data_IF_652441787163
#
_entry.id   IF_652441787163
#
_cell.length_a   1.000
_cell.length_b   1.000
_cell.length_c   1.000
_cell.angle_alpha   90.00
_cell.angle_beta   90.00
_cell.angle_gamma   90.00
#
_symmetry.space_group_name_H-M   'P 1'
#
loop_
_entity.id
_entity.type
_entity.pdbx_description
1 polymer ?
#
# COMPACT_ATOMS: atom_id res chain seq x y z
N UNK A 1 19.68 -23.60 24.02
CA UNK A 1 19.22 -23.51 22.80
C UNK A 1 18.30 -22.05 22.36
N UNK A 2 18.82 -21.10 21.72
CA UNK A 2 17.77 -20.23 21.73
C UNK A 2 16.73 -20.37 20.81
N UNK A 3 15.45 -20.06 20.78
CA UNK A 3 14.06 -20.12 20.30
C UNK A 3 14.48 -19.03 18.80
N UNK A 4 15.11 -19.42 18.17
CA UNK A 4 14.74 -18.91 16.48
C UNK A 4 13.04 -18.35 16.53
N UNK A 5 12.88 -17.50 16.59
CA UNK A 5 11.57 -17.08 16.63
C UNK A 5 11.58 -16.55 15.16
N UNK A 6 9.99 -16.82 14.45
CA UNK A 6 9.62 -16.67 13.08
C UNK A 6 10.20 -15.19 12.83
N UNK A 7 10.83 -15.09 11.20
CA UNK A 7 10.95 -14.14 10.88
C UNK A 7 9.97 -13.34 10.16
N UNK A 8 9.65 -12.42 11.29
CA UNK A 8 8.39 -11.69 10.20
C UNK A 8 8.41 -10.76 8.45
N UNK A 9 9.54 -10.96 8.32
CA UNK A 9 10.37 -10.64 6.84
C UNK A 9 10.29 -11.76 5.91
N UNK A 10 9.72 -13.18 6.82
CA UNK A 10 9.83 -14.18 5.87
C UNK A 10 9.24 -14.06 4.76
N UNK A 11 9.52 -14.45 3.52
CA UNK A 11 8.97 -14.62 2.10
C UNK A 11 8.47 -15.68 1.79
N UNK A 12 7.01 -15.74 1.27
CA UNK A 12 6.46 -16.73 0.98
C UNK A 12 6.11 -16.49 -0.49
N UNK A 13 6.18 -17.63 -1.10
CA UNK A 13 5.89 -18.10 -2.54
C UNK A 13 4.24 -18.36 -2.90
N UNK A 14 3.51 -17.46 -3.12
CA UNK A 14 1.84 -18.34 -2.63
C UNK A 14 1.09 -17.18 -3.68
N UNK A 15 0.02 -17.28 -3.73
CA UNK A 15 -0.86 -16.37 -4.29
C UNK A 15 -2.25 -16.76 -3.98
N UNK A 16 -3.31 -15.43 -3.73
CA UNK A 16 -4.57 -15.71 -3.73
C UNK A 16 -5.06 -16.39 -4.30
N UNK A 17 -7.00 -16.55 -4.31
CA UNK A 17 -7.25 -16.70 -5.01
C UNK A 17 -8.33 -15.99 -6.59
N UNK A 18 -7.72 -14.39 -6.19
CA UNK A 18 -7.44 -13.86 -7.49
C UNK A 18 -6.27 -13.68 -8.31
N UNK A 19 -5.19 -14.71 -7.88
CA UNK A 19 -3.82 -14.69 -8.57
C UNK A 19 -2.69 -13.61 -7.85
N UNK A 20 -3.25 -12.47 -6.85
CA UNK A 20 -2.47 -11.42 -6.12
C UNK A 20 -0.99 -12.80 -5.24
N UNK A 21 -0.27 -12.16 -5.47
CA UNK A 21 0.80 -12.31 -4.51
C UNK A 21 0.56 -11.89 -3.46
N UNK A 22 0.95 -13.61 -2.33
CA UNK A 22 1.23 -13.41 -1.37
C UNK A 22 2.36 -13.80 -0.67
N UNK A 23 3.32 -13.28 -0.48
CA UNK A 23 4.89 -12.56 -0.28
C UNK A 23 5.21 -12.65 0.69
N UNK A 24 4.46 -12.24 2.03
CA UNK A 24 4.63 -12.13 3.18
C UNK A 24 3.56 -12.07 4.09
N UNK A 25 3.94 -11.89 5.56
CA UNK A 25 2.71 -11.80 6.53
C UNK A 25 2.24 -10.81 6.45
N UNK A 26 2.96 -9.38 6.09
CA UNK A 26 1.96 -8.50 5.76
C UNK A 26 0.90 -8.19 4.26
N UNK A 27 1.02 -8.77 3.33
CA UNK A 27 0.46 -9.44 2.33
C UNK A 27 -0.86 -9.93 2.48
N UNK A 28 -0.24 -10.86 3.38
CA UNK A 28 -1.74 -11.68 4.01
C UNK A 28 -2.29 -10.72 4.91
N UNK A 29 -1.81 -9.85 5.47
CA UNK A 29 -2.45 -8.35 6.66
C UNK A 29 -3.35 -7.96 5.80
N UNK A 30 -3.20 -7.68 4.65
CA UNK A 30 -3.98 -6.57 3.57
C UNK A 30 -4.50 -7.44 2.62
N UNK A 31 -4.21 -8.29 2.15
CA UNK A 31 -4.78 -9.07 0.89
C UNK A 31 -6.03 -10.22 1.37
N UNK A 32 -6.12 -10.58 2.66
CA UNK A 32 -6.82 -11.65 3.18
C UNK A 32 -8.18 -11.54 3.12
N UNK A 33 -8.92 -11.46 2.01
CA UNK A 33 -10.31 -11.46 1.79
C UNK A 33 -11.29 -12.60 2.87
N UNK A 34 -12.19 -12.15 4.04
CA UNK A 34 -13.12 -11.26 3.40
C UNK A 34 -12.57 -10.09 4.34
N UNK A 35 -11.85 -10.35 5.17
CA UNK A 35 -10.61 -8.94 6.06
C UNK A 35 -9.54 -8.78 6.03
N UNK A 36 -9.52 -7.18 5.99
CA UNK A 36 -8.30 -6.65 6.33
C UNK A 36 -8.28 -6.68 7.59
N UNK A 37 -6.92 -7.45 8.08
CA UNK A 37 -6.62 -7.47 9.65
C UNK A 37 -5.79 -6.15 9.81
N UNK A 38 -6.35 -5.17 9.55
CA UNK A 38 -6.01 -3.84 9.66
C UNK A 38 -4.93 -3.86 11.24
N UNK A 39 -5.74 -4.10 12.14
CA UNK A 39 -4.74 -4.21 13.45
C UNK A 39 -3.26 -4.93 13.23
N UNK A 40 -3.47 -6.25 12.67
CA UNK A 40 -2.33 -6.96 12.14
C UNK A 40 -1.52 -6.29 11.03
N UNK A 41 -2.04 -5.51 10.12
CA UNK A 41 -0.77 -4.87 9.39
C UNK A 41 0.08 -3.52 10.40
N UNK A 42 -1.19 -3.31 11.18
CA UNK A 42 -0.65 -2.08 12.30
C UNK A 42 0.84 -2.51 13.29
N UNK A 43 0.45 -3.90 13.59
CA UNK A 43 1.38 -4.73 14.38
C UNK A 43 2.69 -4.84 13.76
N UNK A 44 2.45 -5.19 12.33
CA UNK A 44 3.55 -5.75 11.48
C UNK A 44 4.49 -4.43 10.98
N UNK A 45 3.76 -3.63 10.67
CA UNK A 45 4.73 -2.01 10.44
C UNK A 45 5.57 -1.69 11.85
N UNK A 46 4.98 -1.82 13.14
CA UNK A 46 5.32 -1.43 13.73
C UNK A 46 6.76 -2.25 14.51
N UNK A 47 6.51 -3.78 13.93
CA UNK A 47 7.59 -4.22 14.25
C UNK A 47 8.60 -4.43 13.12
N UNK A 48 8.38 -3.93 12.26
CA UNK A 48 9.53 -3.59 10.92
C UNK A 48 9.35 -4.78 9.89
N UNK A 49 8.02 -4.90 9.75
CA UNK A 49 8.25 -5.90 8.40
C UNK A 49 8.20 -5.07 7.01
N UNK A 50 9.17 -5.27 6.23
CA UNK A 50 9.51 -4.63 5.11
C UNK A 50 7.86 -4.78 4.03
N UNK A 51 7.32 -3.26 3.89
CA UNK A 51 6.66 -2.88 3.06
C UNK A 51 7.14 -2.13 1.54
N UNK A 52 8.22 -2.54 1.71
CA UNK A 52 8.77 -1.51 0.31
C UNK A 52 8.97 -2.34 -0.64
N UNK A 53 8.97 -4.13 -0.53
CA UNK A 53 9.00 -4.79 -1.41
C UNK A 53 8.53 -5.00 -2.32
N UNK A 54 7.03 -4.62 -2.29
CA UNK A 54 5.87 -5.13 -3.15
C UNK A 54 4.94 -4.16 -3.65
N UNK A 55 4.45 -4.44 -4.92
CA UNK A 55 3.40 -3.34 -5.42
C UNK A 55 1.94 -3.84 -5.30
N UNK A 56 1.52 -2.52 -5.65
CA UNK A 56 0.08 -3.02 -5.27
C UNK A 56 -0.61 -3.02 -3.77
N UNK A 57 0.00 -2.82 -2.66
CA UNK A 57 -0.13 -2.93 -1.54
C UNK A 57 -0.94 -1.23 -1.41
N UNK A 58 -0.67 -0.03 -1.85
CA UNK A 58 -1.26 1.16 -1.87
C UNK A 58 -2.53 0.90 -2.69
N UNK A 59 -3.09 0.13 -3.48
CA UNK A 59 -3.88 -0.45 -4.89
C UNK A 59 -4.94 -0.89 -3.94
N UNK A 60 -4.72 -1.86 -2.55
CA UNK A 60 -4.96 -2.90 -1.73
C UNK A 60 -5.39 -1.52 -1.20
N UNK A 61 -4.79 -1.23 -0.33
CA UNK A 61 -5.83 -0.38 0.95
C UNK A 61 -6.52 0.46 0.01
N UNK A 62 -6.54 0.93 -1.09
CA UNK A 62 -8.04 2.01 -1.56
C UNK A 62 -8.77 1.04 -1.74
N UNK A 63 -8.62 -0.39 -2.25
CA UNK A 63 -10.11 -1.29 -2.54
C UNK A 63 -10.46 -1.39 -1.40
N UNK A 64 -9.97 -1.69 -0.59
CA UNK A 64 -10.10 -2.22 1.03
C UNK A 64 -10.79 -1.11 1.79
N UNK A 65 -9.79 -0.05 1.54
CA UNK A 65 -10.70 1.15 2.27
C UNK A 65 -10.07 1.81 3.64
N UNK A 66 -8.76 1.27 3.30
CA UNK A 66 -8.00 0.83 4.97
C UNK A 66 -7.24 2.38 4.73
N UNK A 67 -7.80 3.32 5.17
CA UNK A 67 -6.82 4.70 5.51
C UNK A 67 -5.82 4.68 5.91
N UNK A 68 -5.92 4.20 7.40
CA UNK A 68 -4.68 4.48 8.09
C UNK A 68 -3.34 3.45 8.00
N UNK A 69 -3.65 2.31 7.20
CA UNK A 69 -2.43 1.35 6.55
C UNK A 69 -1.81 2.20 5.20
N UNK A 70 -2.90 2.57 4.71
CA UNK A 70 -1.98 3.75 3.38
C UNK A 70 -1.29 5.06 4.05
N UNK A 71 -1.59 5.47 4.76
CA UNK A 71 -1.17 6.70 5.73
C UNK A 71 -0.03 6.10 6.23
N UNK A 72 0.15 4.51 6.99
CA UNK A 72 1.35 3.95 7.18
C UNK A 72 2.28 3.62 6.24
N UNK A 73 2.17 3.56 4.80
CA UNK A 73 2.75 2.82 3.69
C UNK A 73 3.50 4.02 3.28
N UNK A 74 2.48 4.82 2.76
CA UNK A 74 2.66 5.91 2.55
C UNK A 74 3.76 7.10 3.33
N UNK A 75 4.18 6.93 4.40
CA UNK A 75 5.18 6.85 5.41
C UNK A 75 6.49 6.48 5.67
N UNK A 76 6.10 4.83 5.13
CA UNK A 76 6.86 4.02 5.51
C UNK A 76 7.89 4.24 3.52
N UNK A 77 7.42 5.25 2.90
CA UNK A 77 8.10 5.11 1.21
C UNK A 77 7.61 4.35 0.29
N UNK A 78 6.90 3.78 0.25
CA UNK A 78 6.31 2.41 -0.48
C UNK A 78 5.84 3.31 -2.27
N UNK A 79 6.55 2.36 -3.02
CA UNK A 79 6.14 3.12 -4.52
C UNK A 79 5.03 3.11 -4.46
N UNK A 80 4.36 4.08 -5.51
CA UNK A 80 3.24 4.69 -5.56
C UNK A 80 3.24 4.10 -7.66
N UNK A 81 3.83 3.08 -8.16
CA UNK A 81 3.45 3.17 -9.13
C UNK A 81 2.87 2.12 -9.91
N UNK A 82 2.14 2.69 -11.39
CA UNK A 82 1.59 1.02 -12.06
C UNK A 82 1.84 0.10 -11.38
N UNK A 83 0.59 -1.06 -11.43
CA UNK A 83 0.58 -2.46 -10.81
C UNK A 83 -0.19 -2.87 -12.08
N UNK A 84 0.14 -4.24 -13.07
CA UNK A 84 -0.31 -5.08 -13.47
C UNK A 84 -1.85 -5.58 -13.28
N UNK A 85 -1.84 -6.24 -11.91
CA UNK A 85 -2.95 -6.19 -11.16
C UNK A 85 -3.88 -5.74 -11.23
N UNK A 86 -3.36 -4.46 -11.17
CA UNK A 86 -4.66 -3.22 -11.03
C UNK A 86 -4.84 -3.06 -12.70
N UNK A 87 -4.87 -3.27 -13.81
CA UNK A 87 -5.01 -2.82 -15.04
C UNK A 87 -3.72 -1.83 -15.58
N UNK A 88 -2.69 -1.64 -14.99
CA UNK A 88 -1.59 -0.99 -15.14
C UNK A 88 -1.88 0.46 -14.80
N UNK A 89 -2.87 0.56 -13.55
CA UNK A 89 -3.41 1.98 -12.67
C UNK A 89 -2.53 1.74 -11.68
N UNK A 90 -2.07 3.32 -11.28
CA UNK A 90 -1.94 3.97 -9.78
C UNK A 90 -2.83 3.67 -9.27
N UNK A 91 -2.29 3.62 -8.05
CA UNK A 91 -3.16 3.53 -6.37
C UNK A 91 -4.05 4.95 -6.16
N UNK A 92 -3.68 5.86 -7.02
CA UNK A 92 -4.34 7.24 -7.28
C UNK A 92 -5.68 6.93 -8.62
N UNK A 93 -5.07 6.46 -9.58
CA UNK A 93 -6.20 6.34 -11.04
C UNK A 93 -7.27 4.99 -10.13
N UNK A 94 -6.69 4.16 -9.67
CA UNK A 94 -7.85 3.15 -9.01
C UNK A 94 -8.93 3.85 -8.19
N UNK A 95 -8.52 4.51 -6.77
CA UNK A 95 -9.45 5.45 -5.59
C UNK A 95 -10.10 6.24 -7.21
N UNK A 96 -10.04 7.10 -8.34
CA UNK A 96 -10.63 8.16 -8.81
C UNK A 96 -11.39 7.27 -9.64
N UNK A 97 -11.40 6.20 -10.28
CA UNK A 97 -12.42 4.92 -11.14
C UNK A 97 -12.85 4.69 -9.79
N UNK A 98 -12.77 4.07 -8.84
CA UNK A 98 -13.77 3.70 -7.76
C UNK A 98 -15.07 4.70 -7.53
N UNK A 99 -14.31 6.28 -7.22
CA UNK A 99 -15.49 7.31 -6.92
C UNK A 99 -15.97 7.52 -7.77
N UNK A 100 -15.64 7.52 -9.05
CA UNK A 100 -17.18 7.89 -10.29
C UNK A 100 -17.97 6.75 -9.97
N UNK A 101 -17.78 5.58 -9.50
CA UNK A 101 -18.97 4.49 -9.42
C UNK A 101 -19.43 4.47 -8.14
N UNK A 102 -19.17 4.96 -7.02
CA UNK A 102 -19.74 4.89 -5.94
C UNK A 102 -18.72 6.08 -5.20
N UNK A 103 -19.43 7.37 -4.76
CA UNK A 103 -19.15 8.50 -4.44
C UNK A 103 -18.85 8.35 -3.04
N UNK A 104 -18.74 7.07 -2.25
CA UNK A 104 -18.21 7.59 -0.49
C UNK A 104 -17.73 7.91 0.11
N UNK A 105 -17.69 8.65 1.33
CA UNK A 105 -16.84 9.12 2.08
C UNK A 105 -15.68 8.44 2.31
N UNK A 106 -15.89 6.99 2.25
CA UNK A 106 -14.23 6.28 2.47
C UNK A 106 -13.89 6.38 1.07
N UNK A 107 -13.78 6.36 -0.07
CA UNK A 107 -13.23 6.63 -1.22
C UNK A 107 -12.42 8.22 -1.24
N UNK A 108 -13.72 9.11 -0.69
CA UNK A 108 -13.20 10.44 -1.08
C UNK A 108 -11.65 10.64 0.34
N UNK A 109 -11.75 9.81 1.32
CA UNK A 109 -10.65 10.03 2.20
C UNK A 109 -9.56 9.63 1.63
N UNK A 110 -9.34 8.46 1.20
CA UNK A 110 -8.30 7.78 -0.07
C UNK A 110 -7.62 8.47 -1.02
N UNK A 111 -8.87 9.06 -1.45
CA UNK A 111 -8.14 10.36 -2.91
C UNK A 111 -7.55 11.13 -2.45
N UNK A 112 -7.91 11.78 -1.04
CA UNK A 112 -7.40 13.03 -0.73
C UNK A 112 -6.16 13.04 -0.19
N UNK A 113 -5.87 11.63 0.41
CA UNK A 113 -4.52 11.30 0.95
C UNK A 113 -3.40 11.11 -0.25
N UNK A 114 -3.70 10.13 -1.16
CA UNK A 114 -3.18 10.16 -2.29
C UNK A 114 -2.75 11.21 -3.17
N UNK A 115 -3.79 12.32 -3.52
CA UNK A 115 -3.51 13.05 -4.06
C UNK A 115 -2.61 14.42 -3.46
N UNK A 116 -2.39 14.38 -1.99
CA UNK A 116 -1.50 15.10 -1.13
C UNK A 116 0.10 14.32 -1.32
N UNK A 117 -0.16 13.07 -1.07
CA UNK A 117 1.24 12.50 -1.34
C UNK A 117 1.59 12.86 -3.06
N UNK A 118 1.38 12.72 -3.82
CA UNK A 118 1.74 12.98 -5.26
C UNK A 118 1.88 14.31 -5.37
N UNK A 119 1.12 15.56 -4.68
CA UNK A 119 1.73 16.57 -4.91
C UNK A 119 3.17 16.77 -4.18
N UNK A 120 2.83 16.37 -2.82
CA UNK A 120 4.39 16.30 -2.09
C UNK A 120 5.57 16.15 -3.02
N UNK A 121 5.69 14.79 -3.39
CA UNK A 121 6.14 13.93 -4.32
C UNK A 121 6.87 15.33 -5.73
N UNK A 122 5.54 16.00 -6.11
CA UNK A 122 6.36 16.32 -7.13
C UNK A 122 6.97 18.06 -6.55
N UNK A 123 6.68 18.24 -5.37
CA UNK A 123 7.63 19.16 -4.41
C UNK A 123 8.95 19.29 -4.30
N UNK A 124 9.09 17.97 -4.02
CA UNK A 124 10.34 18.18 -4.01
C UNK A 124 10.98 17.40 -5.00
N UNK A 125 10.78 16.70 -6.34
CA UNK A 125 11.35 16.90 -7.49
C UNK A 125 11.34 18.25 -8.39
N UNK A 126 10.87 19.37 -7.57
CA UNK A 126 11.17 20.88 -7.98
C UNK A 126 12.21 21.03 -7.80
N UNK A 127 12.06 20.90 -6.31
CA UNK A 127 12.98 21.62 -5.40
C UNK A 127 14.35 21.32 -5.96
N UNK A 128 14.55 19.86 -6.28
CA UNK A 128 15.98 19.09 -6.68
C UNK A 128 16.07 19.46 -7.76
N UNK A 129 16.18 20.19 -8.64
CA UNK A 129 16.19 20.85 -10.04
C UNK A 129 17.03 22.56 -9.60
N UNK A 130 16.89 22.63 -8.65
CA UNK A 130 17.37 24.14 -8.48
C UNK A 130 18.93 24.45 -7.74
N UNK A 131 18.91 23.02 -7.11
CA UNK A 131 20.33 22.67 -6.21
C UNK A 131 21.27 22.23 -7.03
N UNK A 132 21.47 22.47 -8.70
CA UNK A 132 22.75 21.89 -8.95
C UNK A 132 22.96 23.36 -9.95
N UNK A 133 23.98 24.16 -9.31
CA UNK A 133 25.10 25.35 -9.76
C UNK A 133 26.20 24.79 -9.22
#
# INVERSE_FOLDING_TARGET
>A
MGKKGFDINHRFDLKDYDGFPIDSLFSIAINYKPYTLTNLAQVLIKAGANVQNEKGYLHTCVLTHSRDILKALIKAGVNDSPDENYNGNTALECVAELYCKDKSIERKNCCEILIKHTLEKKSQHRNTRFCKK
#
